data_IF_248043204381
#
_entry.id   IF_248043204381
#
_cell.length_a   1.000
_cell.length_b   1.000
_cell.length_c   1.000
_cell.angle_alpha   90.00
_cell.angle_beta   90.00
_cell.angle_gamma   90.00
#
_symmetry.space_group_name_H-M   'P 1'
#
loop_
_entity.id
_entity.type
_entity.pdbx_description
1 polymer ?
#
# COMPACT_ATOMS: atom_id res chain seq x y z
N UNK A 1 87.12 -14.51 -66.70
CA UNK A 1 87.66 -13.58 -65.80
C UNK A 1 86.89 -12.20 -65.09
N UNK A 2 87.23 -11.08 -66.31
CA UNK A 2 86.42 -9.74 -65.89
C UNK A 2 84.98 -9.61 -66.27
N UNK A 3 84.46 -10.79 -67.35
CA UNK A 3 83.09 -10.75 -67.58
C UNK A 3 82.53 -11.68 -66.51
N UNK A 4 83.15 -12.68 -65.82
CA UNK A 4 82.50 -13.64 -64.71
C UNK A 4 82.72 -12.60 -63.46
N UNK A 5 83.17 -11.76 -63.48
CA UNK A 5 83.40 -10.65 -62.15
C UNK A 5 82.03 -10.08 -62.36
N UNK A 6 81.60 -9.77 -63.41
CA UNK A 6 80.39 -8.95 -63.59
C UNK A 6 79.17 -9.70 -63.38
N UNK A 7 79.38 -10.91 -63.66
CA UNK A 7 78.05 -11.48 -63.12
C UNK A 7 77.84 -11.96 -61.63
N UNK A 8 79.23 -12.05 -61.56
CA UNK A 8 79.04 -12.54 -59.57
C UNK A 8 79.08 -11.13 -59.22
N UNK A 9 79.47 -10.25 -59.29
CA UNK A 9 77.95 -8.87 -59.00
C UNK A 9 77.04 -8.43 -59.13
N UNK A 10 76.61 -9.23 -60.43
CA UNK A 10 75.05 -8.97 -60.75
C UNK A 10 74.64 -9.43 -59.91
N UNK A 11 74.62 -11.02 -59.64
CA UNK A 11 73.97 -12.02 -58.45
C UNK A 11 73.87 -11.56 -57.60
N UNK A 12 75.13 -11.18 -56.66
CA UNK A 12 75.52 -10.74 -55.38
C UNK A 12 74.23 -9.29 -55.16
N UNK A 13 74.34 -8.49 -56.28
CA UNK A 13 73.12 -7.40 -55.91
C UNK A 13 71.37 -7.94 -55.98
N UNK A 14 71.28 -8.76 -56.58
CA UNK A 14 70.24 -9.35 -57.14
C UNK A 14 70.14 -10.05 -55.26
N UNK A 15 70.83 -10.76 -54.97
CA UNK A 15 70.61 -11.64 -53.61
C UNK A 15 70.12 -10.40 -52.50
N UNK A 16 71.23 -9.32 -52.33
CA UNK A 16 71.08 -7.87 -51.54
C UNK A 16 69.89 -7.60 -51.54
N UNK A 17 69.30 -7.76 -52.85
CA UNK A 17 67.64 -6.95 -52.97
C UNK A 17 66.62 -7.57 -52.53
N UNK A 18 67.22 -9.29 -52.93
CA UNK A 18 65.92 -10.38 -52.39
C UNK A 18 66.32 -10.28 -50.33
N UNK A 19 67.12 -10.32 -50.09
CA UNK A 19 67.25 -10.19 -48.24
C UNK A 19 66.68 -9.05 -47.82
N UNK A 20 66.42 -7.68 -48.59
CA UNK A 20 66.33 -6.73 -48.26
C UNK A 20 64.38 -6.72 -48.28
N UNK A 21 63.82 -7.62 -49.17
CA UNK A 21 62.65 -7.98 -49.20
C UNK A 21 61.82 -8.72 -48.95
N UNK A 22 62.66 -9.48 -48.18
CA UNK A 22 62.15 -10.66 -47.50
C UNK A 22 61.46 -9.98 -45.92
N UNK A 23 62.14 -9.16 -45.08
CA UNK A 23 61.69 -9.29 -43.92
C UNK A 23 60.50 -8.10 -44.39
N UNK A 24 60.08 -7.77 -45.81
CA UNK A 24 58.29 -6.63 -45.74
C UNK A 24 57.70 -8.33 -46.23
N UNK A 25 57.72 -8.88 -46.68
CA UNK A 25 56.71 -9.97 -47.25
C UNK A 25 56.83 -10.84 -45.64
N UNK A 26 57.49 -10.76 -44.86
CA UNK A 26 57.30 -11.90 -42.97
C UNK A 26 56.49 -10.49 -42.22
N UNK A 27 56.37 -9.11 -42.45
CA UNK A 27 55.81 -8.53 -41.96
C UNK A 27 54.60 -8.73 -42.46
N UNK A 28 54.05 -8.24 -43.75
CA UNK A 28 52.84 -9.20 -44.14
C UNK A 28 52.43 -9.85 -43.79
N UNK A 29 52.66 -11.32 -43.74
CA UNK A 29 52.24 -12.38 -43.31
C UNK A 29 51.86 -12.55 -42.20
N UNK A 30 52.60 -12.04 -41.52
CA UNK A 30 52.48 -11.69 -39.64
C UNK A 30 51.04 -10.90 -39.68
N UNK A 31 51.22 -9.62 -40.30
CA UNK A 31 49.92 -8.93 -40.12
C UNK A 31 48.74 -9.28 -40.55
N UNK A 32 48.16 -10.47 -41.83
CA UNK A 32 47.49 -11.23 -41.83
C UNK A 32 46.87 -12.39 -41.15
N UNK A 33 48.31 -13.13 -40.41
CA UNK A 33 47.82 -13.59 -39.39
C UNK A 33 47.14 -13.36 -38.17
N UNK A 34 47.85 -11.92 -37.89
CA UNK A 34 47.10 -11.10 -36.81
C UNK A 34 45.84 -10.55 -36.76
N UNK A 35 45.68 -10.56 -37.95
CA UNK A 35 44.03 -9.71 -38.23
C UNK A 35 43.40 -10.62 -38.31
N UNK A 36 43.89 -11.93 -38.76
CA UNK A 36 43.10 -13.12 -39.25
C UNK A 36 42.54 -13.59 -37.71
N UNK A 37 43.48 -13.78 -36.64
CA UNK A 37 43.38 -14.40 -35.30
C UNK A 37 42.48 -13.20 -34.20
N UNK A 38 42.46 -11.93 -34.97
CA UNK A 38 42.41 -11.05 -34.09
C UNK A 38 40.46 -10.89 -35.21
N UNK A 39 40.27 -11.38 -35.97
CA UNK A 39 39.05 -11.28 -36.86
C UNK A 39 38.11 -12.73 -35.93
N UNK A 40 38.78 -13.71 -36.16
CA UNK A 40 38.39 -15.03 -35.52
C UNK A 40 38.03 -14.87 -34.01
N UNK A 41 39.10 -14.15 -32.97
CA UNK A 41 39.07 -14.37 -31.50
C UNK A 41 37.24 -12.96 -31.42
N UNK A 42 36.83 -12.03 -32.70
CA UNK A 42 35.91 -11.21 -32.76
C UNK A 42 34.62 -12.22 -32.77
N UNK A 43 34.71 -13.04 -33.77
CA UNK A 43 33.47 -13.84 -34.05
C UNK A 43 33.22 -14.73 -33.18
N UNK A 44 34.52 -15.34 -32.61
CA UNK A 44 33.90 -16.00 -31.07
C UNK A 44 33.74 -16.27 -30.44
N UNK A 45 33.72 -14.43 -29.90
CA UNK A 45 33.30 -13.62 -28.80
C UNK A 45 32.16 -12.81 -29.41
N UNK A 46 31.47 -12.73 -30.50
CA UNK A 46 29.96 -12.23 -30.89
C UNK A 46 28.91 -13.65 -30.97
N UNK A 47 29.58 -14.34 -31.51
CA UNK A 47 28.84 -15.79 -31.30
C UNK A 47 28.73 -16.70 -29.89
N UNK A 48 29.23 -16.25 -29.04
CA UNK A 48 29.38 -16.60 -27.52
C UNK A 48 28.09 -15.69 -27.06
N UNK A 49 28.51 -14.52 -27.10
CA UNK A 49 27.30 -13.16 -26.84
C UNK A 49 25.81 -14.06 -27.20
N UNK A 50 26.17 -13.87 -28.86
CA UNK A 50 24.63 -14.31 -29.29
C UNK A 50 24.00 -15.76 -28.38
N UNK A 51 24.67 -16.59 -28.73
CA UNK A 51 24.55 -18.25 -27.66
C UNK A 51 23.57 -17.71 -26.35
N UNK A 52 24.70 -16.76 -25.87
CA UNK A 52 24.16 -16.64 -24.09
C UNK A 52 22.79 -15.72 -24.07
N UNK A 53 22.62 -15.05 -25.24
CA UNK A 53 21.17 -13.83 -25.07
C UNK A 53 20.20 -14.81 -25.89
N UNK A 54 20.55 -15.98 -26.53
CA UNK A 54 19.46 -16.84 -27.05
C UNK A 54 18.97 -17.96 -25.81
N UNK A 55 19.78 -18.25 -25.14
CA UNK A 55 19.59 -19.38 -23.55
C UNK A 55 18.58 -18.18 -22.81
N UNK A 56 19.21 -16.67 -22.63
CA UNK A 56 18.84 -16.29 -21.89
C UNK A 56 17.24 -16.21 -22.14
N UNK A 57 17.00 -15.83 -23.38
CA UNK A 57 15.49 -15.36 -23.86
C UNK A 57 14.67 -16.72 -23.86
N UNK A 58 15.33 -17.88 -24.42
CA UNK A 58 14.66 -18.83 -23.84
C UNK A 58 14.30 -19.37 -22.49
N UNK A 59 14.70 -19.18 -21.60
CA UNK A 59 14.61 -19.12 -19.96
C UNK A 59 13.22 -18.10 -20.23
N UNK A 60 13.68 -16.67 -20.14
CA UNK A 60 12.48 -16.08 -20.30
C UNK A 60 11.65 -16.78 -21.03
N UNK A 61 11.49 -17.17 -22.19
CA UNK A 61 10.18 -17.45 -22.75
C UNK A 61 9.25 -18.92 -22.12
N UNK A 62 10.10 -19.96 -21.63
CA UNK A 62 9.98 -21.03 -20.68
C UNK A 62 9.75 -20.64 -19.50
N UNK A 63 10.03 -19.86 -18.82
CA UNK A 63 9.46 -19.31 -17.56
C UNK A 63 8.64 -17.92 -17.75
N UNK A 64 7.44 -18.32 -17.98
CA UNK A 64 6.50 -17.23 -17.55
C UNK A 64 6.78 -16.34 -16.33
N UNK A 65 7.41 -15.03 -17.32
CA UNK A 65 7.47 -13.90 -16.38
C UNK A 65 8.43 -14.01 -15.74
N UNK A 66 9.53 -12.54 -15.64
CA UNK A 66 10.93 -12.68 -14.81
C UNK A 66 10.65 -13.19 -13.38
N UNK A 67 11.53 -13.92 -12.94
CA UNK A 67 12.07 -14.85 -11.99
C UNK A 67 12.15 -13.50 -11.24
N UNK A 68 11.29 -13.01 -10.36
CA UNK A 68 11.91 -11.92 -9.36
C UNK A 68 12.25 -12.44 -8.41
N UNK A 69 13.49 -12.32 -8.05
CA UNK A 69 14.06 -12.35 -6.80
C UNK A 69 13.64 -11.57 -5.84
N UNK A 70 12.90 -12.40 -4.69
CA UNK A 70 12.44 -11.20 -3.55
C UNK A 70 13.78 -11.00 -2.73
N UNK A 71 14.24 -9.65 -3.00
CA UNK A 71 15.05 -8.84 -2.19
C UNK A 71 14.70 -8.87 -1.11
N UNK A 72 13.31 -8.49 -0.59
CA UNK A 72 13.11 -8.33 0.57
C UNK A 72 11.51 -8.91 0.69
N UNK A 73 11.18 -9.24 2.08
CA UNK A 73 10.11 -10.27 1.92
C UNK A 73 9.11 -9.10 2.47
N UNK A 74 7.53 -8.96 2.33
CA UNK A 74 6.92 -8.15 2.30
C UNK A 74 6.98 -7.75 4.04
N UNK A 75 7.32 -6.51 4.40
CA UNK A 75 7.17 -6.45 6.28
C UNK A 75 5.59 -6.41 6.22
N UNK A 76 5.38 -6.93 7.68
CA UNK A 76 3.90 -6.78 7.65
C UNK A 76 4.09 -5.33 8.50
N UNK A 77 3.09 -4.57 7.98
CA UNK A 77 2.63 -3.00 8.42
C UNK A 77 2.62 -3.04 10.17
N UNK A 78 3.83 -2.47 10.74
CA UNK A 78 3.74 -2.21 12.13
C UNK A 78 2.66 -1.61 13.45
N UNK A 79 1.84 -0.94 12.10
CA UNK A 79 0.33 -0.15 12.21
C UNK A 79 -0.62 -0.91 11.65
N UNK A 80 -1.69 -0.70 12.02
CA UNK A 80 -2.76 -1.40 11.38
C UNK A 80 -3.08 -0.10 10.27
N UNK A 81 -3.44 -0.09 8.64
CA UNK A 81 -3.61 0.92 8.20
C UNK A 81 -4.85 0.92 7.88
N UNK A 82 -5.80 0.26 8.56
CA UNK A 82 -7.33 0.24 8.84
C UNK A 82 -7.56 1.87 10.49
N UNK A 83 -9.31 1.93 10.08
CA UNK A 83 -9.43 3.06 10.65
C UNK A 83 -9.19 3.16 12.15
N UNK A 84 -8.47 4.21 12.68
CA UNK A 84 -8.27 4.43 14.02
C UNK A 84 -9.08 3.62 15.02
N UNK A 85 -8.99 2.70 15.58
CA UNK A 85 -9.93 1.51 16.44
C UNK A 85 -9.94 2.03 17.43
N UNK A 86 -9.09 2.87 18.25
CA UNK A 86 -9.29 3.72 19.36
C UNK A 86 -10.36 4.80 19.79
N UNK A 87 -10.24 5.68 18.40
CA UNK A 87 -11.20 6.88 18.01
C UNK A 87 -12.60 6.18 17.55
N UNK A 88 -13.07 5.60 16.86
CA UNK A 88 -14.42 4.84 16.88
C UNK A 88 -15.02 4.29 18.06
N UNK A 89 -14.22 3.45 18.46
CA UNK A 89 -14.24 3.27 20.39
C UNK A 89 -14.88 4.26 20.97
N UNK A 90 -13.92 5.16 21.71
CA UNK A 90 -14.18 6.54 21.93
C UNK A 90 -15.42 7.03 21.56
N UNK A 91 -15.74 7.46 20.26
CA UNK A 91 -16.83 7.97 19.56
C UNK A 91 -18.15 7.37 19.67
N UNK A 92 -18.21 6.01 19.78
CA UNK A 92 -19.59 5.19 19.66
C UNK A 92 -20.17 5.24 21.32
N UNK A 93 -18.65 5.03 22.27
CA UNK A 93 -19.43 5.50 23.93
C UNK A 93 -19.99 6.51 24.01
N UNK A 94 -19.25 7.59 23.43
CA UNK A 94 -19.65 9.14 23.72
C UNK A 94 -21.36 9.21 22.96
N UNK A 95 -21.63 8.37 21.57
CA UNK A 95 -22.52 8.54 21.13
C UNK A 95 -23.63 8.00 22.09
N UNK A 96 -23.22 6.64 22.15
CA UNK A 96 -24.09 5.94 23.02
C UNK A 96 -24.76 6.10 24.39
N UNK A 97 -23.99 6.85 25.40
CA UNK A 97 -23.87 7.80 26.32
C UNK A 97 -25.11 8.84 26.13
N UNK A 98 -24.30 9.75 25.42
CA UNK A 98 -25.06 10.64 25.18
C UNK A 98 -26.61 10.21 24.82
N UNK A 99 -26.94 9.66 24.04
CA UNK A 99 -28.17 9.36 23.90
C UNK A 99 -29.12 8.15 24.29
N UNK A 100 -28.82 8.02 25.66
CA UNK A 100 -28.65 6.97 26.86
C UNK A 100 -29.71 8.55 27.54
N UNK A 101 -28.44 9.87 27.79
CA UNK A 101 -29.57 10.45 28.97
C UNK A 101 -30.39 11.48 27.74
N UNK A 102 -29.59 12.03 26.53
CA UNK A 102 -31.04 13.19 25.71
C UNK A 102 -31.90 12.40 25.67
N UNK A 103 -32.26 11.22 25.27
CA UNK A 103 -33.79 11.11 25.18
C UNK A 103 -34.71 10.77 26.36
N UNK A 104 -34.19 10.80 27.64
CA UNK A 104 -35.46 11.38 28.64
C UNK A 104 -35.35 12.40 28.70
N UNK A 105 -33.82 13.25 28.84
CA UNK A 105 -34.08 14.86 28.70
C UNK A 105 -34.63 15.51 27.91
N UNK A 106 -34.80 15.06 26.40
CA UNK A 106 -35.86 15.26 25.37
C UNK A 106 -37.44 15.32 25.56
N UNK A 107 -37.87 14.27 26.65
CA UNK A 107 -38.65 13.81 26.68
C UNK A 107 -39.80 14.78 27.87
N UNK A 108 -38.51 15.03 29.11
CA UNK A 108 -38.51 15.61 30.07
C UNK A 108 -39.16 17.21 29.37
N UNK A 109 -38.55 17.83 29.05
CA UNK A 109 -38.52 19.43 28.33
C UNK A 109 -40.06 19.29 27.82
N UNK A 110 -40.19 18.13 26.64
CA UNK A 110 -41.60 18.78 25.87
C UNK A 110 -42.53 18.20 26.83
N UNK A 111 -42.42 17.58 28.08
CA UNK A 111 -43.40 17.41 28.71
C UNK A 111 -43.63 18.30 29.94
N UNK A 112 -44.92 19.18 29.07
CA UNK A 112 -45.24 20.43 29.66
C UNK A 112 -45.85 20.00 31.41
N UNK A 113 -45.60 19.31 32.05
CA UNK A 113 -46.20 19.25 33.24
C UNK A 113 -45.61 19.71 34.40
N UNK A 114 -46.54 20.62 35.26
CA UNK A 114 -45.84 21.27 36.65
C UNK A 114 -46.21 19.98 37.71
N UNK A 115 -44.92 19.99 38.07
CA UNK A 115 -44.58 19.04 38.78
C UNK A 115 -44.44 19.86 40.06
N UNK A 116 -44.56 20.90 40.71
CA UNK A 116 -43.75 21.65 41.66
C UNK A 116 -44.85 23.07 41.90
N UNK A 117 -45.09 22.96 43.11
CA UNK A 117 -45.96 24.38 43.61
C UNK A 117 -45.03 25.60 43.13
N UNK A 118 -43.72 25.58 43.32
CA UNK A 118 -43.11 26.81 42.46
C UNK A 118 -43.56 27.02 41.33
N UNK A 119 -43.60 26.09 40.13
CA UNK A 119 -43.75 25.92 39.00
C UNK A 119 -45.12 26.77 38.40
N UNK A 120 -46.07 26.18 38.85
CA UNK A 120 -47.63 26.99 39.49
C UNK A 120 -47.24 28.81 39.62
N UNK A 121 -47.15 29.19 41.42
CA UNK A 121 -46.90 29.97 42.29
C UNK A 121 -46.28 30.93 41.20
N UNK A 122 -45.33 30.92 40.23
CA UNK A 122 -44.21 31.89 38.75
C UNK A 122 -45.03 31.96 37.95
N UNK A 123 -45.87 30.57 37.36
CA UNK A 123 -46.57 30.66 36.09
C UNK A 123 -47.67 31.69 36.03
N UNK A 124 -48.43 31.54 37.29
CA UNK A 124 -50.02 32.28 37.51
C UNK A 124 -49.77 33.05 38.63
N UNK A 125 -48.98 33.52 39.28
CA UNK A 125 -48.72 34.61 39.71
C UNK A 125 -49.79 34.72 41.56
N UNK A 126 -50.64 33.42 41.67
CA UNK A 126 -51.18 33.01 42.62
C UNK A 126 -50.88 32.40 43.77
N UNK A 127 -51.32 32.69 44.62
CA UNK A 127 -50.25 31.90 45.62
C UNK A 127 -51.31 30.58 46.33
N UNK A 128 -50.55 29.21 45.98
CA UNK A 128 -51.13 27.85 46.16
C UNK A 128 -51.76 27.68 47.78
N UNK A 129 -53.26 28.09 47.83
CA UNK A 129 -54.23 27.78 49.01
C UNK A 129 -53.81 26.26 49.55
N UNK A 130 -53.48 25.20 48.90
CA UNK A 130 -53.52 23.67 48.85
C UNK A 130 -53.18 23.03 47.81
N UNK A 131 -52.38 22.05 48.10
CA UNK A 131 -52.09 20.56 47.17
C UNK A 131 -53.18 19.92 47.52
N UNK A 132 -53.81 19.12 46.03
CA UNK A 132 -54.77 17.94 46.54
C UNK A 132 -53.50 16.84 46.22
N UNK A 133 -53.45 15.39 47.13
CA UNK A 133 -53.20 14.64 46.70
C UNK A 133 -53.41 13.43 45.42
N UNK A 134 -52.56 13.42 45.09
CA UNK A 134 -52.78 13.14 43.26
C UNK A 134 -53.83 11.75 43.70
N UNK A 135 -54.91 11.52 43.35
CA UNK A 135 -55.53 10.51 43.19
C UNK A 135 -55.35 9.72 42.32
N UNK A 136 -55.07 8.13 42.24
CA UNK A 136 -54.66 7.31 41.58
C UNK A 136 -55.76 6.71 40.86
N UNK A 137 -56.26 7.22 39.42
CA UNK A 137 -57.31 6.54 38.77
C UNK A 137 -56.57 5.86 37.96
N UNK A 138 -56.78 4.43 37.92
CA UNK A 138 -56.16 3.26 37.43
C UNK A 138 -56.28 3.93 35.88
N UNK A 139 -56.61 4.80 35.26
CA UNK A 139 -56.48 5.56 34.13
C UNK A 139 -55.64 6.54 33.68
N UNK A 140 -55.31 6.85 34.41
CA UNK A 140 -54.03 8.06 35.04
C UNK A 140 -52.64 7.52 34.90
N UNK A 141 -52.90 6.25 36.15
CA UNK A 141 -51.78 5.49 36.33
C UNK A 141 -51.31 4.82 35.04
N UNK A 142 -52.06 4.22 34.37
CA UNK A 142 -51.48 3.41 33.20
C UNK A 142 -51.01 4.03 32.11
N UNK A 143 -51.46 5.28 31.77
CA UNK A 143 -50.77 6.66 30.56
C UNK A 143 -49.63 6.79 31.43
N UNK A 144 -49.63 7.40 32.44
CA UNK A 144 -48.32 7.85 33.01
C UNK A 144 -47.30 6.03 32.95
N UNK A 145 -47.49 5.33 33.38
CA UNK A 145 -46.39 4.25 33.23
C UNK A 145 -46.38 3.38 32.04
N UNK A 146 -47.14 3.44 30.75
CA UNK A 146 -47.03 3.34 29.49
C UNK A 146 -45.93 4.46 29.03
N UNK A 147 -45.70 5.41 29.29
CA UNK A 147 -44.86 6.65 28.95
C UNK A 147 -43.51 6.59 29.34
N UNK A 148 -43.24 6.01 30.87
CA UNK A 148 -42.17 5.81 31.44
C UNK A 148 -41.62 4.85 30.96
N UNK A 149 -42.43 3.99 30.02
CA UNK A 149 -41.49 2.33 30.15
C UNK A 149 -41.35 2.40 28.27
N UNK A 150 -41.95 2.89 28.03
CA UNK A 150 -41.78 3.26 26.19
C UNK A 150 -40.61 4.23 26.74
N UNK A 151 -40.53 5.15 26.84
CA UNK A 151 -39.30 5.98 27.04
C UNK A 151 -37.78 5.01 27.79
N UNK A 152 -38.06 4.26 28.70
CA UNK A 152 -37.15 3.54 28.95
C UNK A 152 -36.70 2.40 28.35
N UNK A 153 -37.61 2.07 27.46
CA UNK A 153 -37.68 1.09 26.79
C UNK A 153 -36.37 1.45 24.84
N UNK A 154 -37.26 2.58 24.67
CA UNK A 154 -36.53 3.51 23.53
C UNK A 154 -34.88 3.54 23.72
N UNK A 155 -34.17 4.03 24.82
CA UNK A 155 -33.29 4.41 25.56
C UNK A 155 -32.22 3.58 25.96
N UNK A 156 -33.08 2.01 26.38
CA UNK A 156 -32.25 0.82 26.39
C UNK A 156 -32.21 0.30 24.79
N UNK A 157 -33.09 0.42 24.10
CA UNK A 157 -32.57 -0.19 22.63
C UNK A 157 -31.57 0.86 22.09
N UNK A 158 -31.79 2.17 21.96
CA UNK A 158 -30.62 2.49 21.10
C UNK A 158 -29.23 2.19 21.75
N UNK A 159 -28.90 2.46 22.93
CA UNK A 159 -27.91 1.86 24.01
C UNK A 159 -27.37 0.31 23.41
N UNK A 160 -28.16 -0.28 23.38
CA UNK A 160 -28.10 -1.89 22.92
C UNK A 160 -27.23 -1.81 21.13
N UNK A 161 -28.60 -1.37 20.71
CA UNK A 161 -27.84 -1.02 18.80
C UNK A 161 -26.82 0.08 18.87
N UNK A 162 -26.26 0.64 19.19
CA UNK A 162 -24.94 1.57 19.50
C UNK A 162 -23.78 0.71 19.83
N UNK A 163 -23.89 -0.06 21.07
CA UNK A 163 -23.09 -0.98 21.26
C UNK A 163 -23.16 -2.07 20.29
N UNK A 164 -23.67 -2.52 19.37
CA UNK A 164 -23.66 -3.90 18.22
C UNK A 164 -23.40 -3.63 17.45
N UNK A 165 -23.29 -2.04 16.62
CA UNK A 165 -22.58 -1.67 16.07
C UNK A 165 -20.95 -1.30 16.12
N UNK A 166 -20.71 -0.96 17.28
CA UNK A 166 -19.66 -0.78 17.63
C UNK A 166 -18.92 -2.81 17.53
N UNK A 167 -19.58 -3.23 18.71
CA UNK A 167 -18.92 -4.81 18.50
C UNK A 167 -19.10 -5.64 16.98
N UNK A 168 -19.97 -4.50 15.72
CA UNK A 168 -19.60 -5.47 14.49
C UNK A 168 -18.32 -4.68 14.11
N UNK A 169 -18.17 -3.25 14.11
CA UNK A 169 -17.14 -2.39 13.37
C UNK A 169 -15.11 -2.52 13.49
N UNK A 170 -15.30 -3.10 15.21
CA UNK A 170 -13.94 -3.58 16.20
C UNK A 170 -13.44 -4.79 15.31
#
# INVERSE_FOLDING_TARGET
LRAENKTLKSSIAQLEQDIEEMPLKEQELKKINRDYETTQASYQRLLAARENADLQNSLVRNQQGAQFKIVESPERPAEPAGPNRMLIFGLGIAVSIGLLMAIPMALFFLNDSYKFRSDFEYSTGVPVLSVVPPMPTREAQRASMQANRLSVIASSVSFVCGALVIFLVV
#
